data_IF_602381382149
#
_entry.id   IF_602381382149
#
_cell.length_a   1.000
_cell.length_b   1.000
_cell.length_c   1.000
_cell.angle_alpha   90.00
_cell.angle_beta   90.00
_cell.angle_gamma   90.00
#
_symmetry.space_group_name_H-M   'P 1'
#
loop_
_entity.id
_entity.type
_entity.pdbx_description
1 polymer ?
#
# COMPACT_ATOMS: atom_id res chain seq x y z
N UNK A 1 -31.56 -3.96 0.12
CA UNK A 1 -30.82 -4.01 -0.81
C UNK A 1 -30.56 -3.02 -2.01
N UNK A 2 -31.23 -1.92 -2.56
CA UNK A 2 -31.16 -0.89 -3.50
C UNK A 2 -30.92 0.17 -2.20
N UNK A 3 -31.23 0.44 -0.86
CA UNK A 3 -29.93 1.90 -0.30
C UNK A 3 -28.60 1.40 -0.48
N UNK A 4 -28.22 -0.17 -0.32
CA UNK A 4 -26.78 -0.58 -0.15
C UNK A 4 -26.11 -0.06 -1.69
N UNK A 5 -26.70 -0.67 -2.69
CA UNK A 5 -26.63 -0.63 -3.93
C UNK A 5 -26.15 1.06 -3.87
N UNK A 6 -26.84 1.66 -4.00
CA UNK A 6 -26.79 3.18 -3.50
C UNK A 6 -25.95 4.12 -3.44
N UNK A 7 -25.44 3.52 -2.14
CA UNK A 7 -24.40 4.17 -1.47
C UNK A 7 -23.13 3.50 -1.64
N UNK A 8 -22.76 2.15 -2.09
CA UNK A 8 -21.80 1.78 -3.01
C UNK A 8 -21.62 2.76 -4.29
N UNK A 9 -22.75 2.81 -5.02
CA UNK A 9 -22.79 3.62 -6.20
C UNK A 9 -22.44 5.00 -6.23
N UNK A 10 -22.95 5.64 -5.30
CA UNK A 10 -22.59 7.40 -4.64
C UNK A 10 -20.91 7.40 -4.05
N UNK A 11 -20.37 6.25 -3.73
CA UNK A 11 -19.14 6.43 -3.00
C UNK A 11 -18.34 6.31 -4.25
N UNK A 12 -18.31 5.49 -4.91
CA UNK A 12 -17.32 4.67 -6.11
C UNK A 12 -17.51 6.55 -7.46
N UNK A 13 -18.74 7.18 -6.99
CA UNK A 13 -19.07 8.29 -7.95
C UNK A 13 -17.78 9.62 -7.42
N UNK A 14 -18.28 9.65 -6.13
CA UNK A 14 -17.86 10.52 -5.69
C UNK A 14 -16.19 10.70 -5.20
N UNK A 15 -15.69 9.13 -5.55
CA UNK A 15 -14.44 8.57 -5.22
C UNK A 15 -13.85 9.18 -6.77
N UNK A 16 -14.44 8.80 -7.99
CA UNK A 16 -14.25 8.97 -9.16
C UNK A 16 -14.20 10.24 -10.05
N UNK A 17 -15.38 11.39 -9.51
CA UNK A 17 -15.49 12.69 -9.44
C UNK A 17 -14.31 13.33 -9.08
N UNK A 18 -13.93 13.32 -8.03
CA UNK A 18 -12.72 13.65 -6.68
C UNK A 18 -11.50 13.34 -7.61
N UNK A 19 -10.78 12.11 -7.76
CA UNK A 19 -9.81 11.80 -8.33
C UNK A 19 -9.54 12.38 -10.33
N UNK A 20 -10.93 12.17 -10.81
CA UNK A 20 -11.35 12.38 -12.14
C UNK A 20 -10.49 13.86 -12.22
N UNK A 21 -11.22 15.11 -11.62
CA UNK A 21 -11.45 16.77 -12.03
C UNK A 21 -9.87 17.14 -11.42
N UNK A 22 -9.12 17.09 -10.13
CA UNK A 22 -7.92 17.15 -10.05
C UNK A 22 -6.74 16.60 -11.47
N UNK A 23 -6.92 15.14 -11.40
CA UNK A 23 -5.51 15.14 -11.90
C UNK A 23 -5.25 15.44 -13.51
N UNK A 24 -6.70 16.05 -13.84
CA UNK A 24 -7.02 16.26 -15.60
C UNK A 24 -6.94 18.39 -15.17
N UNK A 25 -6.93 18.87 -14.34
CA UNK A 25 -6.09 20.40 -13.37
C UNK A 25 -4.62 19.74 -13.50
N UNK A 26 -3.90 19.07 -12.81
CA UNK A 26 -2.51 18.95 -12.84
C UNK A 26 -1.71 18.51 -13.75
N UNK A 27 -2.36 17.63 -14.85
CA UNK A 27 -1.88 17.57 -16.56
C UNK A 27 -1.91 18.85 -16.96
N UNK A 28 -2.13 19.86 -16.74
CA UNK A 28 -3.05 20.97 -17.52
C UNK A 28 -1.95 22.03 -16.62
N UNK A 29 -0.94 22.01 -15.55
CA UNK A 29 -0.58 22.86 -15.27
C UNK A 29 0.92 22.78 -15.84
N UNK A 30 1.40 23.66 -16.45
CA UNK A 30 2.05 24.27 -17.66
C UNK A 30 3.49 24.57 -17.00
N UNK A 31 3.56 23.78 -15.59
CA UNK A 31 5.20 23.84 -14.79
C UNK A 31 5.41 22.13 -14.69
N UNK A 32 4.96 21.65 -15.08
CA UNK A 32 4.97 19.93 -15.42
C UNK A 32 6.31 19.54 -17.02
N UNK A 33 7.15 19.26 -16.39
CA UNK A 33 7.97 18.45 -17.84
C UNK A 33 6.92 17.16 -18.56
N UNK A 34 7.71 16.99 -19.74
CA UNK A 34 6.86 15.94 -20.53
C UNK A 34 6.45 14.81 -19.91
N UNK A 35 7.90 13.74 -19.22
CA UNK A 35 8.08 13.34 -18.55
C UNK A 35 6.98 12.75 -17.36
N UNK A 36 6.82 14.16 -16.64
CA UNK A 36 5.72 13.93 -15.49
C UNK A 36 4.34 13.85 -15.63
N UNK A 37 3.97 14.90 -16.98
CA UNK A 37 2.72 14.73 -17.53
C UNK A 37 2.58 13.63 -18.53
N UNK A 38 3.08 12.58 -19.13
CA UNK A 38 2.92 10.90 -19.24
C UNK A 38 2.94 10.34 -18.24
N UNK A 39 3.40 10.73 -16.96
CA UNK A 39 3.13 9.52 -15.83
C UNK A 39 1.89 9.92 -15.14
N UNK A 40 1.56 11.38 -15.21
CA UNK A 40 0.56 11.72 -14.39
C UNK A 40 -0.78 11.58 -15.36
N UNK A 41 -1.20 11.28 -16.17
CA UNK A 41 -1.94 11.10 -17.55
C UNK A 41 -1.89 9.38 -17.15
N UNK A 42 -1.10 8.65 -17.12
CA UNK A 42 -1.23 7.25 -16.73
C UNK A 42 -1.65 7.12 -15.68
N UNK A 43 -1.16 7.43 -14.80
CA UNK A 43 -2.11 7.38 -13.60
C UNK A 43 -3.34 7.87 -13.25
N UNK A 44 -3.72 9.18 -13.66
CA UNK A 44 -5.07 9.82 -14.09
C UNK A 44 -6.11 8.57 -14.86
N UNK A 45 -5.77 8.15 -16.02
CA UNK A 45 -6.65 7.32 -16.92
C UNK A 45 -6.35 5.77 -16.46
N UNK A 46 -5.28 5.23 -15.64
CA UNK A 46 -5.04 3.97 -14.60
C UNK A 46 -5.99 4.27 -13.78
N UNK A 47 -5.91 5.15 -12.28
CA UNK A 47 -7.16 5.73 -11.61
C UNK A 47 -8.72 5.67 -12.15
N UNK A 48 -9.09 6.45 -13.10
CA UNK A 48 -10.49 6.61 -13.88
C UNK A 48 -10.70 4.81 -14.39
N UNK A 49 -9.41 4.27 -14.93
CA UNK A 49 -10.17 2.62 -15.65
C UNK A 49 -10.31 1.63 -14.19
N UNK A 50 -9.58 1.99 -13.17
CA UNK A 50 -9.28 1.25 -12.12
C UNK A 50 -10.57 1.59 -11.01
N UNK A 51 -10.93 2.77 -10.74
CA UNK A 51 -12.14 2.77 -10.20
C UNK A 51 -13.35 2.22 -11.11
N UNK A 52 -13.32 2.68 -12.49
CA UNK A 52 -14.36 1.83 -13.42
C UNK A 52 -14.63 0.40 -12.79
N UNK A 53 -13.67 -0.83 -13.42
CA UNK A 53 -14.10 -1.64 -13.27
C UNK A 53 -12.27 -2.85 -12.92
N UNK A 54 -12.71 -4.06 -12.50
CA UNK A 54 -11.73 -5.04 -11.93
C UNK A 54 -10.45 -5.12 -12.29
N UNK A 55 -11.08 -5.09 -14.15
CA UNK A 55 -10.23 -5.95 -15.59
C UNK A 55 -9.31 -4.97 -15.66
N UNK A 56 -9.76 -3.50 -15.49
CA UNK A 56 -8.46 -2.48 -16.01
C UNK A 56 -7.42 -2.10 -14.80
N UNK A 57 -7.83 -2.42 -13.39
CA UNK A 57 -6.54 -2.65 -12.84
C UNK A 57 -5.60 -3.79 -12.79
N UNK A 58 -6.07 -4.77 -12.92
CA UNK A 58 -5.37 -5.94 -13.66
C UNK A 58 -4.45 -5.87 -14.79
N UNK A 59 -5.21 -4.91 -15.87
CA UNK A 59 -4.20 -4.61 -17.27
C UNK A 59 -3.51 -3.36 -16.66
N UNK A 60 -3.28 -2.71 -16.03
CA UNK A 60 -2.29 -1.60 -15.35
C UNK A 60 -1.28 -2.10 -14.64
N UNK A 61 -1.63 -2.68 -13.47
CA UNK A 61 -0.74 -3.47 -12.50
C UNK A 61 0.42 -4.79 -13.76
N UNK A 62 -0.07 -5.19 -14.60
CA UNK A 62 0.70 -6.01 -15.46
C UNK A 62 1.11 -5.24 -16.54
N UNK A 63 0.99 -3.66 -16.66
CA UNK A 63 2.01 -3.11 -17.50
C UNK A 63 2.94 -2.54 -16.76
N UNK A 64 2.87 -2.11 -15.69
CA UNK A 64 3.64 -1.33 -14.50
C UNK A 64 4.43 -2.00 -13.66
N UNK A 65 4.15 -3.43 -13.88
CA UNK A 65 5.14 -4.51 -13.10
C UNK A 65 5.88 -4.86 -14.14
N UNK A 66 7.45 -4.48 -14.26
CA UNK A 66 7.94 -5.61 -14.90
C UNK A 66 8.32 -6.87 -14.43
N UNK A 67 7.33 -8.13 -14.57
CA UNK A 67 7.28 -9.19 -14.17
C UNK A 67 8.71 -10.27 -14.50
N UNK A 68 9.44 -10.06 -13.78
CA UNK A 68 10.60 -11.06 -14.13
C UNK A 68 10.55 -12.75 -14.02
N UNK A 69 10.14 -13.56 -14.74
CA UNK A 69 10.03 -14.97 -14.56
C UNK A 69 11.58 -15.71 -14.46
N UNK A 70 12.97 -15.36 -14.40
CA UNK A 70 13.77 -15.30 -14.47
C UNK A 70 14.49 -16.52 -13.17
N UNK A 71 13.20 -15.96 -11.89
CA UNK A 71 13.57 -16.99 -10.45
C UNK A 71 13.35 -18.27 -11.19
N UNK A 72 12.03 -18.57 -11.86
CA UNK A 72 11.83 -20.16 -12.39
C UNK A 72 13.20 -20.81 -12.37
N UNK A 73 14.40 -20.19 -13.14
CA UNK A 73 15.31 -21.16 -12.83
C UNK A 73 16.35 -21.57 -11.57
N UNK A 74 16.04 -20.43 -10.87
CA UNK A 74 16.08 -20.87 -8.83
C UNK A 74 15.72 -21.73 -8.39
N UNK A 75 15.01 -22.95 -8.86
CA UNK A 75 14.19 -23.52 -7.88
C UNK A 75 15.07 -24.50 -7.20
N UNK A 76 14.80 -24.39 -5.62
CA UNK A 76 15.52 -24.80 -4.64
C UNK A 76 14.76 -25.56 -3.67
N UNK A 77 14.83 -26.35 -2.59
CA UNK A 77 14.12 -26.97 -1.44
C UNK A 77 13.58 -25.69 -0.71
N UNK A 78 12.27 -26.05 -0.28
CA UNK A 78 11.73 -24.82 0.74
C UNK A 78 12.74 -24.71 2.33
N UNK A 79 12.75 -23.65 2.78
CA UNK A 79 13.02 -23.48 4.24
C UNK A 79 12.20 -24.25 5.65
N UNK A 80 12.28 -25.07 6.35
CA UNK A 80 11.24 -25.11 6.66
C UNK A 80 10.82 -24.36 8.13
N UNK A 81 12.17 -23.60 7.98
CA UNK A 81 11.60 -22.10 9.07
C UNK A 81 10.85 -21.10 8.85
N UNK A 82 11.12 -20.53 7.14
CA UNK A 82 10.05 -19.89 6.98
C UNK A 82 8.27 -20.51 7.10
N UNK A 83 8.97 -22.18 6.30
CA UNK A 83 7.27 -22.43 6.03
C UNK A 83 6.11 -22.16 7.49
N UNK A 84 7.02 -22.98 8.74
CA UNK A 84 6.35 -22.65 10.09
C UNK A 84 6.16 -21.14 10.24
N UNK A 85 6.66 -20.38 9.75
CA UNK A 85 6.31 -18.60 10.24
C UNK A 85 5.25 -18.44 8.90
N UNK A 86 5.30 -18.84 7.42
CA UNK A 86 3.75 -18.78 6.95
C UNK A 86 2.77 -18.95 7.53
N UNK A 87 2.69 -20.42 7.97
CA UNK A 87 1.85 -21.34 8.15
C UNK A 87 0.85 -20.20 9.57
N UNK A 88 2.10 -19.77 11.01
CA UNK A 88 1.53 -19.28 11.77
C UNK A 88 1.26 -18.28 11.12
N UNK A 89 1.58 -17.27 10.45
CA UNK A 89 0.81 -15.67 9.76
C UNK A 89 -0.22 -16.32 9.80
N UNK A 90 -0.38 -17.25 8.40
CA UNK A 90 -1.77 -17.01 8.01
C UNK A 90 -2.79 -18.01 8.99
N UNK A 91 -2.55 -18.91 9.67
CA UNK A 91 -3.91 -18.97 10.51
C UNK A 91 -4.07 -17.84 11.24
N UNK A 92 -3.37 -16.60 11.66
CA UNK A 92 -3.72 -15.62 13.05
C UNK A 92 -4.42 -14.92 11.69
N UNK A 93 -4.12 -14.62 10.16
CA UNK A 93 -4.82 -13.71 9.50
C UNK A 93 -6.23 -13.53 9.68
N UNK A 94 -6.88 -12.68 9.56
CA UNK A 94 -8.18 -11.88 9.77
C UNK A 94 -8.56 -12.15 7.96
N UNK A 95 -9.77 -12.80 7.62
CA UNK A 95 -10.05 -12.96 6.13
C UNK A 95 -11.71 -12.00 6.55
N UNK A 96 -11.77 -10.92 6.84
CA UNK A 96 -12.76 -10.05 6.70
C UNK A 96 -13.25 -9.36 5.60
N UNK A 97 -12.78 -9.67 4.09
CA UNK A 97 -12.76 -9.53 2.82
C UNK A 97 -13.54 -10.34 2.01
N UNK A 98 -13.46 -11.90 3.01
CA UNK A 98 -13.58 -13.13 2.14
C UNK A 98 -14.83 -13.57 3.02
N UNK A 99 -15.54 -13.93 2.23
CA UNK A 99 -16.79 -15.35 2.82
C UNK A 99 -16.62 -16.27 4.15
N UNK A 100 -16.98 -16.22 5.08
CA UNK A 100 -16.36 -17.05 6.20
C UNK A 100 -16.61 -18.50 5.36
N UNK A 101 -17.42 -18.96 5.07
CA UNK A 101 -17.49 -20.19 4.17
C UNK A 101 -16.39 -20.38 3.52
N UNK A 102 -15.82 -19.56 2.27
CA UNK A 102 -14.33 -19.53 2.12
C UNK A 102 -13.08 -19.56 2.78
N UNK A 103 -13.09 -19.11 3.82
CA UNK A 103 -11.60 -18.57 4.69
C UNK A 103 -11.07 -20.29 4.38
N UNK A 104 -11.42 -21.55 4.73
CA UNK A 104 -10.54 -22.58 5.37
C UNK A 104 -9.62 -23.01 3.40
N UNK A 105 -10.36 -22.38 2.72
CA UNK A 105 -9.79 -23.04 1.37
C UNK A 105 -9.01 -21.45 0.87
N UNK A 106 -9.14 -20.51 1.00
CA UNK A 106 -8.37 -19.56 0.67
C UNK A 106 -6.72 -19.25 1.63
N UNK A 107 -7.08 -20.00 2.81
CA UNK A 107 -5.87 -20.05 3.76
C UNK A 107 -4.88 -21.33 3.10
N UNK A 108 -5.62 -21.88 2.78
CA UNK A 108 -4.82 -23.16 1.98
C UNK A 108 -3.89 -22.66 0.79
N UNK A 109 -4.63 -21.90 -0.20
CA UNK A 109 -4.54 -21.51 -1.57
C UNK A 109 -3.37 -20.50 -0.63
N UNK A 110 -3.46 -19.52 0.21
CA UNK A 110 -2.41 -18.41 0.48
C UNK A 110 -1.06 -19.31 0.98
N UNK A 111 -1.31 -20.08 2.24
CA UNK A 111 -0.46 -20.81 2.02
C UNK A 111 0.77 -21.77 1.29
N UNK A 112 -0.16 -22.28 0.17
CA UNK A 112 0.44 -22.59 -1.48
C UNK A 112 1.05 -21.78 -1.99
N UNK A 113 0.57 -21.15 -2.18
CA UNK A 113 1.27 -19.61 -3.42
C UNK A 113 2.75 -19.57 -2.13
N UNK A 114 2.28 -18.84 -0.73
CA UNK A 114 3.64 -18.29 -0.19
C UNK A 114 4.94 -19.92 0.19
N UNK A 115 4.54 -20.84 -0.04
CA UNK A 115 5.23 -21.62 -0.03
C UNK A 115 5.83 -22.54 -1.06
N UNK A 116 5.08 -21.62 -2.37
CA UNK A 116 5.59 -21.68 -3.93
C UNK A 116 6.93 -20.42 -4.22
N UNK A 117 6.38 -19.28 -3.31
CA UNK A 117 7.48 -18.32 -3.57
C UNK A 117 8.82 -18.83 -3.06
N UNK A 118 8.66 -19.43 -1.57
CA UNK A 118 9.86 -20.08 -0.66
C UNK A 118 10.37 -20.67 -1.32
N UNK A 119 10.37 -21.41 -2.52
CA UNK A 119 11.01 -22.66 -3.35
C UNK A 119 11.72 -21.74 -4.22
N UNK A 120 11.88 -20.09 -4.74
CA UNK A 120 12.64 -19.89 -5.32
C UNK A 120 13.49 -18.73 -4.22
N UNK A 121 13.00 -18.46 -3.19
CA UNK A 121 13.27 -17.76 -2.10
C UNK A 121 13.67 -17.82 -0.97
N UNK A 122 14.17 -19.17 -0.45
CA UNK A 122 14.02 -20.09 0.73
C UNK A 122 14.68 -18.99 1.47
N UNK A 123 14.06 -19.14 3.13
CA UNK A 123 14.40 -18.26 4.32
C UNK A 123 13.98 -16.49 3.81
N UNK A 124 13.77 -16.16 2.39
CA UNK A 124 13.66 -14.93 2.29
C UNK A 124 11.64 -14.62 2.74
N UNK A 125 11.05 -15.38 2.89
CA UNK A 125 9.68 -14.76 3.54
C UNK A 125 9.40 -13.62 4.89
N UNK A 126 8.88 -12.78 4.63
CA UNK A 126 9.00 -11.51 5.79
C UNK A 126 7.79 -11.61 6.53
N UNK A 127 7.46 -11.74 7.65
CA UNK A 127 6.11 -11.32 8.16
C UNK A 127 5.70 -10.41 8.23
N UNK A 128 4.10 -10.26 7.68
CA UNK A 128 3.48 -9.24 7.28
C UNK A 128 3.24 -9.38 5.83
N UNK A 129 3.99 -9.68 4.68
CA UNK A 129 4.13 -10.10 3.93
C UNK A 129 3.15 -10.83 2.76
N UNK A 130 2.18 -11.43 3.61
CA UNK A 130 1.32 -12.64 3.68
C UNK A 130 -0.23 -11.76 2.94
N UNK A 131 -0.13 -10.09 3.66
CA UNK A 131 -0.80 -9.58 3.38
C UNK A 131 -0.84 -9.15 1.70
N UNK A 132 0.13 -9.07 1.21
CA UNK A 132 0.66 -8.71 -0.11
C UNK A 132 0.03 -9.70 -0.95
N UNK A 133 0.63 -10.64 -0.99
CA UNK A 133 0.33 -11.76 -1.75
C UNK A 133 -1.65 -12.25 -1.63
N UNK A 134 -2.22 -12.00 -0.24
CA UNK A 134 -3.54 -12.19 -0.17
C UNK A 134 -4.34 -11.39 -1.04
N UNK A 135 -4.09 -9.98 -1.07
CA UNK A 135 -4.53 -9.28 -2.14
C UNK A 135 -3.97 -9.55 -3.77
N UNK A 136 -3.06 -9.75 -3.94
CA UNK A 136 -2.39 -10.25 -5.24
C UNK A 136 -3.85 -11.63 -5.61
N UNK A 137 -4.04 -12.61 -4.88
CA UNK A 137 -4.53 -13.88 -4.57
C UNK A 137 -6.46 -12.89 -5.15
N UNK A 138 -6.79 -12.32 -4.30
CA UNK A 138 -7.89 -11.29 -4.74
C UNK A 138 -8.30 -11.22 -5.99
N UNK A 139 -6.90 -10.27 -6.18
CA UNK A 139 -7.31 -8.98 -7.80
C UNK A 139 -7.05 -10.29 -8.85
N UNK A 140 -6.27 -11.35 -8.39
CA UNK A 140 -5.63 -12.39 -9.53
C UNK A 140 -6.00 -13.79 -9.45
N UNK A 141 -7.22 -13.73 -9.11
CA UNK A 141 -7.68 -14.86 -8.86
C UNK A 141 -7.69 -16.18 -10.00
N UNK A 142 -8.40 -15.47 -10.94
CA UNK A 142 -8.01 -16.57 -12.50
C UNK A 142 -6.58 -16.71 -12.79
N UNK A 143 -5.48 -15.93 -12.43
CA UNK A 143 -4.34 -15.91 -12.53
C UNK A 143 -3.64 -17.42 -12.61
N UNK A 144 -2.94 -18.11 -13.00
CA UNK A 144 -2.05 -19.36 -12.59
C UNK A 144 -1.21 -18.76 -11.65
N UNK A 145 -0.83 -19.71 -10.46
CA UNK A 145 0.61 -19.69 -9.63
C UNK A 145 1.65 -19.00 -9.99
N UNK A 146 2.23 -18.93 -11.08
CA UNK A 146 3.57 -18.46 -11.68
C UNK A 146 3.23 -16.83 -11.86
N UNK A 147 2.27 -16.37 -12.56
CA UNK A 147 1.93 -15.09 -12.82
C UNK A 147 1.71 -14.27 -11.36
N UNK A 148 0.96 -15.02 -10.29
CA UNK A 148 0.56 -14.42 -8.97
C UNK A 148 2.16 -14.67 -8.20
N UNK A 149 2.79 -14.93 -8.79
CA UNK A 149 4.38 -15.27 -7.39
C UNK A 149 4.98 -14.20 -8.41
N UNK A 150 5.44 -14.05 -9.74
CA UNK A 150 5.61 -12.61 -10.48
C UNK A 150 5.31 -11.77 -9.76
N UNK A 151 4.03 -11.16 -9.85
CA UNK A 151 3.72 -9.96 -9.36
C UNK A 151 4.12 -10.28 -7.93
N UNK A 152 3.91 -10.72 -7.04
CA UNK A 152 4.13 -10.77 -5.73
C UNK A 152 5.78 -10.55 -5.43
N UNK A 153 6.87 -10.96 -6.60
CA UNK A 153 8.37 -10.77 -6.24
C UNK A 153 8.65 -9.48 -7.04
N UNK A 154 7.43 -8.90 -7.68
CA UNK A 154 7.85 -7.60 -8.76
C UNK A 154 7.74 -6.36 -7.35
N UNK A 155 6.86 -6.87 -6.64
CA UNK A 155 6.29 -6.35 -5.76
C UNK A 155 7.21 -5.46 -4.39
N UNK A 156 8.05 -7.20 -4.08
CA UNK A 156 8.80 -6.76 -2.83
C UNK A 156 10.00 -6.57 -3.59
N UNK A 157 10.36 -6.75 -4.77
CA UNK A 157 11.62 -5.83 -5.23
C UNK A 157 11.20 -4.33 -5.21
N UNK A 158 10.40 -3.80 -5.69
CA UNK A 158 10.18 -2.49 -5.80
C UNK A 158 9.86 -1.82 -4.80
N UNK A 159 9.75 -2.54 -3.42
CA UNK A 159 9.43 -2.01 -2.19
C UNK A 159 10.68 -1.95 -2.00
N UNK A 160 11.86 -2.83 -2.05
CA UNK A 160 13.06 -3.04 -1.60
C UNK A 160 12.95 -3.98 -0.18
N UNK A 161 11.84 -4.16 0.00
CA UNK A 161 11.23 -5.53 1.31
C UNK A 161 12.81 -6.45 1.78
N UNK A 162 13.25 -7.27 0.45
CA UNK A 162 14.22 -7.91 0.91
C UNK A 162 15.54 -7.31 1.00
N UNK A 163 16.08 -6.28 1.43
CA UNK A 163 17.25 -5.26 1.64
C UNK A 163 16.24 -4.84 3.13
N UNK A 164 15.14 -5.47 4.02
CA UNK A 164 14.83 -5.50 5.56
C UNK A 164 16.11 -5.18 6.06
N UNK A 165 16.23 -6.44 5.94
CA UNK A 165 17.74 -7.00 7.50
C UNK A 165 19.12 -6.16 6.88
N UNK A 166 18.62 -5.21 6.33
CA UNK A 166 19.95 -4.39 5.70
C UNK A 166 19.69 -2.63 6.28
N UNK A 167 18.06 -2.13 5.69
CA UNK A 167 17.61 -1.68 5.91
C UNK A 167 17.74 -1.00 7.84
N UNK A 168 17.84 -0.45 8.44
CA UNK A 168 17.62 -0.28 9.52
C UNK A 168 16.71 1.02 9.58
N UNK A 169 16.44 0.67 10.88
CA UNK A 169 15.14 1.44 11.30
C UNK A 169 15.73 3.78 11.01
N UNK A 170 17.18 3.41 11.90
CA UNK A 170 17.82 5.39 11.12
C UNK A 170 17.59 5.73 9.85
N UNK A 171 17.29 4.42 9.10
CA UNK A 171 17.54 5.10 7.40
C UNK A 171 15.51 5.55 7.21
N UNK A 172 14.88 4.98 7.79
CA UNK A 172 13.42 5.45 7.14
C UNK A 172 13.21 6.80 8.37
N UNK A 173 14.04 7.00 9.85
CA UNK A 173 13.35 8.14 10.61
C UNK A 173 14.37 9.28 9.64
N UNK A 174 15.96 9.24 9.06
CA UNK A 174 16.49 10.21 8.37
C UNK A 174 15.40 10.42 7.03
N UNK A 175 15.00 9.77 6.70
CA UNK A 175 14.13 10.40 5.15
C UNK A 175 12.88 11.10 5.96
N UNK A 176 12.07 10.37 6.86
CA UNK A 176 10.68 10.94 7.34
C UNK A 176 11.43 12.41 8.08
N UNK A 177 12.26 12.25 8.68
CA UNK A 177 13.12 14.00 9.82
C UNK A 177 13.41 14.95 8.60
N UNK A 178 13.76 14.43 7.36
CA UNK A 178 14.07 14.91 6.28
C UNK A 178 12.93 15.44 5.63
N UNK A 179 12.31 14.56 5.26
CA UNK A 179 10.79 15.12 4.67
C UNK A 179 9.76 16.20 5.81
N UNK A 180 9.84 16.31 6.76
CA UNK A 180 9.06 16.93 7.91
C UNK A 180 9.84 18.17 7.80
N UNK A 181 11.38 18.59 7.93
CA UNK A 181 11.80 19.73 7.67
C UNK A 181 11.58 20.42 6.36
N UNK A 182 11.85 19.50 5.52
CA UNK A 182 11.53 20.64 4.08
C UNK A 182 9.88 20.73 4.46
N UNK A 183 9.21 20.68 5.17
CA UNK A 183 7.84 21.08 4.84
C UNK A 183 7.73 22.13 6.43
N UNK A 184 8.90 22.30 7.00
CA UNK A 184 8.39 23.38 8.11
C UNK A 184 7.65 22.65 9.03
N UNK A 185 7.24 21.32 9.36
CA UNK A 185 7.12 20.68 10.74
C UNK A 185 8.45 20.43 11.63
N UNK A 186 7.78 21.03 12.91
CA UNK A 186 8.85 21.28 14.02
C UNK A 186 8.18 20.24 15.18
N UNK A 187 7.21 20.16 15.10
CA UNK A 187 6.00 19.44 16.16
C UNK A 187 6.86 17.97 16.93
N UNK A 188 7.15 17.14 16.36
CA UNK A 188 7.82 15.72 16.25
C UNK A 188 9.29 15.58 17.23
N UNK A 189 8.90 15.54 18.29
CA UNK A 189 10.21 14.76 19.04
C UNK A 189 11.14 13.70 17.88
N UNK A 190 12.14 13.09 17.99
CA UNK A 190 12.43 12.01 17.85
C UNK A 190 11.83 10.52 18.38
N UNK A 191 11.48 10.60 19.62
CA UNK A 191 10.74 9.73 20.14
C UNK A 191 9.58 9.22 19.34
N UNK A 192 8.58 10.75 19.05
CA UNK A 192 7.47 10.69 18.69
C UNK A 192 7.76 9.93 17.02
N UNK A 193 8.44 10.59 16.77
CA UNK A 193 8.87 9.52 15.05
C UNK A 193 9.36 8.29 15.21
N UNK A 194 10.40 8.12 16.15
CA UNK A 194 10.51 6.40 16.18
C UNK A 194 9.15 5.39 16.54
N UNK A 195 8.05 6.20 17.62
CA UNK A 195 6.84 5.27 17.73
C UNK A 195 6.17 5.51 16.51
N UNK A 196 6.09 6.05 15.88
CA UNK A 196 5.04 6.16 14.35
C UNK A 196 5.84 5.22 13.37
N UNK A 197 6.96 5.20 13.39
CA UNK A 197 7.99 3.82 12.37
C UNK A 197 7.44 2.83 12.61
N UNK A 198 7.39 2.14 14.03
CA UNK A 198 7.73 1.28 14.62
C UNK A 198 5.94 1.33 14.84
N UNK A 199 4.97 1.46 15.15
CA UNK A 199 3.80 0.90 15.09
C UNK A 199 2.76 1.16 13.51
N UNK A 200 3.10 2.55 12.96
CA UNK A 200 2.54 2.60 11.29
C UNK A 200 3.16 2.52 10.23
N UNK A 201 4.14 3.38 10.32
CA UNK A 201 4.95 3.34 9.30
C UNK A 201 5.95 1.89 8.64
N UNK A 202 6.38 1.19 9.46
CA UNK A 202 6.87 -0.23 8.82
C UNK A 202 5.36 -0.89 8.84
N UNK A 203 4.56 -0.90 9.54
CA UNK A 203 3.18 -1.73 8.90
C UNK A 203 2.51 -1.32 7.74
N UNK A 204 2.27 -0.63 7.30
CA UNK A 204 2.31 0.12 5.60
C UNK A 204 3.39 -0.28 4.85
N UNK A 205 4.72 0.14 5.52
CA UNK A 205 5.40 -0.17 4.19
C UNK A 205 5.76 -1.99 3.88
N UNK A 206 6.23 -2.92 4.91
CA UNK A 206 5.80 -3.97 4.92
C UNK A 206 4.54 -4.73 4.30
N UNK A 207 3.63 -4.38 4.66
CA UNK A 207 2.40 -5.14 4.30
C UNK A 207 2.22 -4.18 3.22
N UNK A 208 2.24 -3.09 2.37
CA UNK A 208 2.27 -2.57 1.12
C UNK A 208 0.62 -2.02 1.63
N UNK A 209 0.32 -1.39 2.41
CA UNK A 209 -1.08 -1.29 3.09
C UNK A 209 -2.03 -2.38 3.00
N UNK A 210 -1.60 -3.68 3.06
CA UNK A 210 -2.47 -4.92 3.23
C UNK A 210 -3.23 -4.81 3.82
N UNK A 211 -3.04 -4.17 5.18
CA UNK A 211 -4.16 -4.26 6.90
C UNK A 211 -5.09 -3.11 6.44
N UNK A 212 -5.16 -2.07 5.25
CA UNK A 212 -5.82 -0.84 5.35
C UNK A 212 -7.31 -1.78 4.78
N UNK A 213 -8.70 -0.97 5.21
CA UNK A 213 -9.88 -1.39 4.78
C UNK A 213 -9.65 -1.39 2.96
N UNK A 214 -10.66 -2.43 2.29
CA UNK A 214 -10.42 -2.72 1.27
C UNK A 214 -10.84 -2.45 0.33
N UNK A 215 -11.51 -1.11 0.48
CA UNK A 215 -12.04 -0.25 -0.77
C UNK A 215 -10.98 1.02 -1.06
N UNK A 216 -9.88 0.93 -0.42
CA UNK A 216 -8.74 1.65 0.14
C UNK A 216 -7.77 1.45 -0.48
N UNK A 217 -7.38 0.13 0.15
CA UNK A 217 -6.03 -0.84 -0.07
C UNK A 217 -5.58 -0.83 -1.27
N UNK A 218 -6.75 -1.03 -2.64
CA UNK A 218 -6.67 -1.25 -4.25
C UNK A 218 -5.93 -0.22 -4.43
N UNK A 219 -6.39 1.00 -4.10
CA UNK A 219 -6.01 2.32 -4.90
C UNK A 219 -4.85 2.65 -3.90
N UNK A 220 -4.32 2.47 -2.76
CA UNK A 220 -2.88 2.97 -2.25
C UNK A 220 -1.68 1.72 -2.88
N UNK A 221 -2.27 0.50 -3.01
CA UNK A 221 -1.27 0.06 -3.94
C UNK A 221 -1.40 0.59 -5.34
N UNK A 222 -2.48 0.96 -6.09
CA UNK A 222 -2.45 1.44 -7.37
C UNK A 222 -0.76 2.63 -7.61
N UNK A 223 -1.63 3.58 -6.36
CA UNK A 223 -0.32 4.53 -5.88
C UNK A 223 1.27 3.96 -5.61
N UNK A 224 1.35 3.43 -4.68
CA UNK A 224 2.17 2.76 -4.46
C UNK A 224 2.95 2.41 -6.22
N UNK A 225 2.49 1.61 -6.86
CA UNK A 225 3.07 1.02 -8.22
C UNK A 225 3.50 2.26 -9.15
N UNK A 226 2.74 3.61 -9.24
CA UNK A 226 3.04 4.37 -10.05
C UNK A 226 4.31 5.53 -9.35
N UNK A 227 4.57 5.49 -7.80
CA UNK A 227 5.34 6.44 -7.15
C UNK A 227 6.43 5.65 -6.41
N UNK A 228 6.57 3.71 -5.99
CA UNK A 228 7.38 3.45 -5.21
C UNK A 228 7.08 3.56 -3.91
N UNK A 229 7.94 3.34 -3.03
CA UNK A 229 8.51 3.84 -1.57
C UNK A 229 7.85 5.57 -1.48
N UNK A 230 8.27 6.51 -2.14
CA UNK A 230 8.20 7.48 -2.49
C UNK A 230 6.85 8.42 -1.79
N UNK A 231 5.79 7.23 -2.48
CA UNK A 231 4.85 7.36 -2.14
C UNK A 231 4.16 7.28 -0.43
N UNK A 232 4.93 5.82 0.44
CA UNK A 232 4.65 5.49 1.33
C UNK A 232 5.37 6.76 2.49
N UNK A 233 5.90 7.20 2.05
CA UNK A 233 7.21 8.24 2.81
C UNK A 233 6.11 9.29 2.72
N UNK A 234 5.73 10.01 1.56
CA UNK A 234 5.01 11.41 1.30
C UNK A 234 3.60 11.37 2.47
N UNK A 235 2.54 9.64 2.08
CA UNK A 235 1.43 9.56 2.86
C UNK A 235 1.40 9.48 4.16
N UNK A 236 2.69 8.62 4.84
CA UNK A 236 3.30 9.12 5.93
C UNK A 236 3.06 10.68 6.69
N UNK A 237 4.04 11.50 5.47
CA UNK A 237 3.86 12.86 6.02
C UNK A 237 2.74 14.25 6.30
N UNK A 238 1.71 13.39 5.16
CA UNK A 238 0.14 13.86 5.22
C UNK A 238 -0.64 13.24 6.22
N UNK A 239 -0.25 12.23 6.83
CA UNK A 239 -0.82 11.67 8.05
C UNK A 239 -0.25 12.27 9.18
N UNK A 240 1.29 12.45 9.41
CA UNK A 240 1.85 13.72 10.31
C UNK A 240 1.31 14.53 10.53
N UNK A 241 1.40 15.27 9.26
CA UNK A 241 0.68 16.79 9.10
C UNK A 241 -1.15 16.89 9.91
N UNK A 242 -2.01 15.72 9.36
CA UNK A 242 -2.83 15.82 9.46
C UNK A 242 -3.29 15.36 11.33
N UNK A 243 -2.81 14.72 11.51
CA UNK A 243 -2.27 14.56 13.18
C UNK A 243 -1.91 16.21 13.77
N UNK A 244 -0.85 16.44 13.04
CA UNK A 244 -0.90 17.57 13.67
C UNK A 244 -2.17 19.18 13.61
N UNK A 245 -2.69 19.20 13.24
CA UNK A 245 -3.70 19.95 12.58
C UNK A 245 -4.97 19.48 13.50
N UNK A 246 -5.14 18.17 13.85
CA UNK A 246 -6.13 17.97 14.58
C UNK A 246 -5.67 18.40 15.94
N UNK A 247 -4.52 18.32 16.73
CA UNK A 247 -3.68 19.10 17.90
C UNK A 247 -3.49 20.33 18.17
N UNK A 248 -3.31 21.14 17.30
CA UNK A 248 -3.48 22.52 17.39
C UNK A 248 -4.36 23.26 18.29
N UNK A 249 -6.04 22.30 17.70
CA UNK A 249 -7.29 22.62 18.92
C UNK A 249 -7.48 21.96 20.46
N UNK A 250 -6.57 20.86 20.41
CA UNK A 250 -6.78 20.05 21.68
C UNK A 250 -5.52 20.34 22.77
N UNK A 251 -5.74 20.70 24.17
CA UNK A 251 -4.86 21.23 24.98
C UNK A 251 -4.06 19.80 25.36
N UNK A 252 -4.40 18.64 25.19
CA UNK A 252 -3.67 17.53 25.56
C UNK A 252 -3.45 16.30 24.70
N UNK A 253 -2.51 16.08 24.03
CA UNK A 253 -2.03 15.37 23.38
C UNK A 253 -0.99 14.28 23.90
N UNK A 254 -1.49 13.67 23.78
CA UNK A 254 -1.01 11.81 23.44
C UNK A 254 -0.90 11.41 22.10
N UNK A 255 0.25 11.11 21.73
CA UNK A 255 0.93 10.57 20.40
C UNK A 255 0.27 9.38 20.66
N UNK A 256 0.57 8.63 21.41
CA UNK A 256 1.03 7.10 21.74
C UNK A 256 -0.28 6.55 21.74
N UNK A 257 -1.66 7.25 21.80
CA UNK A 257 -3.40 6.78 21.77
C UNK A 257 -3.44 7.08 20.53
N UNK A 258 -3.08 8.34 20.08
CA UNK A 258 -3.97 8.88 18.69
C UNK A 258 -3.50 7.96 17.68
N UNK A 259 -2.33 7.80 17.90
CA UNK A 259 -1.39 6.60 16.96
C UNK A 259 -2.03 5.23 16.55
N UNK A 260 -2.21 5.08 17.97
CA UNK A 260 -3.30 3.52 18.56
C UNK A 260 -4.94 3.55 17.98
N UNK A 261 -5.80 4.66 18.10
CA UNK A 261 -6.17 4.72 17.64
C UNK A 261 -6.93 5.04 16.24
N UNK A 262 -6.24 5.85 15.35
CA UNK A 262 -5.76 6.08 13.70
C UNK A 262 -5.13 4.79 13.10
N UNK A 263 -4.00 4.48 13.90
CA UNK A 263 -2.91 3.69 12.79
C UNK A 263 -3.18 2.46 12.95
N UNK A 264 -4.14 2.06 13.51
CA UNK A 264 -4.41 0.66 12.80
C UNK A 264 -6.42 0.57 12.74
N UNK A 265 -6.84 0.65 11.45
CA UNK A 265 -7.74 -0.21 10.80
C UNK A 265 -8.72 0.74 10.59
N UNK A 266 -8.96 2.15 11.15
CA UNK A 266 -9.93 3.02 11.21
C UNK A 266 -9.80 4.62 10.50
N UNK A 267 -8.91 4.56 9.84
CA UNK A 267 -8.64 6.05 9.61
C UNK A 267 -10.08 6.22 8.65
N UNK A 268 -11.17 7.35 9.02
CA UNK A 268 -11.83 7.79 8.20
C UNK A 268 -11.88 7.86 6.64
N UNK A 269 -12.89 7.19 6.38
CA UNK A 269 -12.95 7.49 4.58
C UNK A 269 -12.57 8.76 4.09
N UNK A 270 -13.33 9.43 4.81
CA UNK A 270 -12.71 11.16 4.31
C UNK A 270 -11.53 11.43 4.43
N UNK A 271 -10.75 11.32 5.61
CA UNK A 271 -9.60 11.10 6.18
C UNK A 271 -8.86 10.00 5.62
N UNK A 272 -8.65 9.32 4.63
CA UNK A 272 -7.84 8.79 3.90
C UNK A 272 -8.22 9.39 2.69
N UNK A 273 -9.27 9.81 2.13
CA UNK A 273 -9.26 10.37 0.75
C UNK A 273 -8.62 12.17 0.58
N UNK A 274 -8.44 12.49 1.83
CA UNK A 274 -8.19 13.67 2.25
C UNK A 274 -6.74 14.02 2.25
N UNK A 275 -5.68 12.61 2.93
CA UNK A 275 -4.68 11.70 2.99
C UNK A 275 -4.32 11.89 1.30
N UNK A 276 -4.80 11.29 0.36
CA UNK A 276 -4.81 10.45 -0.44
C UNK A 276 -4.57 12.07 -1.53
N UNK A 277 -5.71 12.70 -1.59
CA UNK A 277 -5.65 13.78 -2.15
C UNK A 277 -3.77 14.65 -2.15
N UNK A 278 -3.68 14.93 -0.93
CA UNK A 278 -3.20 15.89 -0.45
C UNK A 278 -1.52 15.34 -1.10
N UNK A 279 -1.31 13.96 -0.68
CA UNK A 279 -0.13 13.01 -0.99
C UNK A 279 0.36 12.94 -2.16
N UNK A 280 -0.70 13.06 -3.18
CA UNK A 280 -0.27 12.91 -4.67
C UNK A 280 -0.16 14.42 -5.32
N UNK A 281 -0.60 15.29 -4.55
CA UNK A 281 -0.45 16.49 -4.84
C UNK A 281 1.04 17.08 -4.94
N UNK A 282 1.47 16.40 -3.17
CA UNK A 282 2.64 16.85 -2.86
C UNK A 282 3.68 15.73 -3.70
N UNK A 283 3.35 14.74 -4.79
CA UNK A 283 4.18 13.92 -5.08
C UNK A 283 4.62 14.57 -6.48
N UNK A 284 3.51 15.18 -6.91
CA UNK A 284 3.58 15.75 -8.20
C UNK A 284 4.36 17.25 -8.33
N UNK A 285 3.79 18.36 -7.18
CA UNK A 285 4.45 19.49 -7.11
C UNK A 285 5.90 19.53 -6.73
N UNK A 286 6.52 18.68 -6.32
CA UNK A 286 7.74 18.05 -5.55
C UNK A 286 8.74 17.64 -7.09
N UNK A 287 8.07 17.47 -8.16
CA UNK A 287 9.07 16.69 -9.18
C UNK A 287 9.10 17.98 -10.44
#
# INVERSE_FOLDING_TARGET
MFLLLLTTILKKVVLMEIFTFEVDWAISDISLNKSQRIKLYHFSESLKSTLSNHNSRIKFWLSELELDFNFVNNLTQNSPESIKVIEDEVIRMRLTDIPDKEHEDFKILLINQLTEFDKYFPGEYIQGTAEIMKNIILLFKNKNNLVRTGIFISLLKMSEIFKLAIFKQENYLKKLKQLLQINNIKSYTQKDLEFFINNIFLKWYITLFGRVNINFRFILLDCFICFGNDFIYHFSLQFLKELDNIYTNESYFNFEIEVKKHAILDIEEKTLISLLKTTINSLITKV
#
